data_IF_872882893734
#
_entry.id   IF_872882893734
#
_cell.length_a   1.000
_cell.length_b   1.000
_cell.length_c   1.000
_cell.angle_alpha   90.00
_cell.angle_beta   90.00
_cell.angle_gamma   90.00
#
_symmetry.space_group_name_H-M   'P 1'
#
loop_
_entity.id
_entity.type
_entity.pdbx_description
1 polymer ?
#
# COMPACT_ATOMS: atom_id res chain seq x y z
N UNK A 1 24.52 0.63 0.85
CA UNK A 1 23.28 0.56 -0.34
C UNK A 1 22.86 1.95 -0.23
N UNK A 2 22.68 3.22 -1.27
CA UNK A 2 21.97 4.18 -1.13
C UNK A 2 20.54 3.67 -1.16
N UNK A 3 20.04 3.47 -0.65
CA UNK A 3 18.11 3.61 -0.16
C UNK A 3 18.19 4.50 -1.71
N UNK A 4 17.22 4.44 -2.41
CA UNK A 4 16.43 5.30 -3.19
C UNK A 4 15.70 5.82 -2.67
N UNK A 5 15.62 7.40 -2.63
CA UNK A 5 14.80 8.29 -2.02
C UNK A 5 13.59 8.17 -2.14
N UNK A 6 13.02 7.94 -3.91
CA UNK A 6 11.69 7.53 -3.47
C UNK A 6 10.90 6.12 -2.85
N UNK A 7 12.22 5.45 -3.23
CA UNK A 7 11.27 3.64 -2.75
C UNK A 7 11.15 3.83 -1.35
N UNK A 8 11.76 4.59 -0.61
CA UNK A 8 11.90 5.15 0.98
C UNK A 8 10.74 6.01 1.43
N UNK A 9 10.30 7.14 0.34
CA UNK A 9 9.27 7.87 0.81
C UNK A 9 8.33 6.67 0.78
N UNK A 10 7.89 5.95 -0.59
CA UNK A 10 6.74 5.25 -0.67
C UNK A 10 6.45 4.16 -0.23
N UNK A 11 7.53 3.45 0.56
CA UNK A 11 7.34 2.44 1.76
C UNK A 11 7.06 3.11 2.75
N UNK A 12 7.47 4.36 2.87
CA UNK A 12 7.42 4.67 4.48
C UNK A 12 5.89 5.22 4.48
N UNK A 13 4.85 5.93 3.02
CA UNK A 13 3.54 5.86 3.18
C UNK A 13 2.97 4.40 2.99
N UNK A 14 3.48 3.25 2.65
CA UNK A 14 2.86 2.44 2.58
C UNK A 14 2.19 1.58 3.71
N UNK A 15 3.46 1.94 4.76
CA UNK A 15 3.85 1.03 6.21
C UNK A 15 2.57 2.15 7.19
N UNK A 16 2.50 3.73 6.79
CA UNK A 16 1.97 4.77 7.48
C UNK A 16 0.49 4.11 7.59
N UNK A 17 -0.02 4.17 5.83
CA UNK A 17 -1.76 3.37 5.84
C UNK A 17 -1.94 2.06 6.40
N UNK A 18 -1.06 0.93 6.27
CA UNK A 18 -0.72 -0.09 7.07
C UNK A 18 -0.93 -0.29 8.52
N UNK A 19 -0.26 0.82 8.52
CA UNK A 19 -0.65 0.99 10.58
C UNK A 19 -1.91 1.82 10.82
N UNK A 20 -2.17 2.90 9.67
CA UNK A 20 -3.39 3.36 10.18
C UNK A 20 -4.41 2.83 10.06
N UNK A 21 -4.38 1.95 9.15
CA UNK A 21 -5.86 0.91 8.66
C UNK A 21 -5.88 -0.83 9.39
N UNK A 22 -4.64 -0.41 10.36
CA UNK A 22 -4.34 -2.01 10.78
C UNK A 22 -4.24 -3.25 10.25
N UNK A 23 -4.06 -2.91 9.17
CA UNK A 23 -4.02 -3.94 8.25
C UNK A 23 -3.05 -5.46 8.99
N UNK A 24 -3.28 -6.66 8.21
CA UNK A 24 -2.39 -7.55 8.34
C UNK A 24 -1.84 -7.85 7.31
N UNK A 25 -0.18 -7.92 7.22
CA UNK A 25 0.22 -7.81 6.09
C UNK A 25 0.28 -9.33 5.86
N UNK A 26 -0.52 -10.85 6.17
CA UNK A 26 -0.02 -12.07 5.85
C UNK A 26 -2.10 -12.09 5.12
N UNK A 27 -3.05 -11.48 5.82
CA UNK A 27 -3.90 -11.33 5.05
C UNK A 27 -4.61 -10.48 3.82
N UNK A 28 -3.46 -9.19 3.79
CA UNK A 28 -3.17 -8.62 2.75
C UNK A 28 -2.33 -9.63 1.46
N UNK A 29 -1.39 -10.45 1.60
CA UNK A 29 -0.38 -11.18 1.14
C UNK A 29 -1.66 -12.28 0.59
N UNK A 30 -2.48 -13.04 1.31
CA UNK A 30 -4.03 -13.98 1.02
C UNK A 30 -4.66 -13.07 -0.03
N UNK A 31 -4.91 -11.65 0.50
CA UNK A 31 -6.16 -10.81 -0.98
C UNK A 31 -4.92 -10.90 -1.93
N UNK A 32 -3.95 -10.57 -2.19
CA UNK A 32 -3.63 -9.88 -3.54
C UNK A 32 -2.81 -11.50 -4.07
N UNK A 33 -2.58 -12.54 -3.75
CA UNK A 33 -2.30 -13.28 -4.12
C UNK A 33 -0.68 -13.69 -4.16
N UNK A 34 -0.17 -12.86 -2.83
CA UNK A 34 1.29 -12.49 -2.49
C UNK A 34 1.58 -12.93 -0.86
N UNK A 35 3.13 -13.83 -0.81
CA UNK A 35 3.53 -14.05 0.19
C UNK A 35 3.87 -12.89 0.99
N UNK A 36 3.67 -12.65 2.25
CA UNK A 36 3.85 -11.84 3.08
C UNK A 36 5.18 -11.77 3.02
N UNK A 37 6.52 -12.16 2.60
CA UNK A 37 7.81 -12.12 2.73
C UNK A 37 7.69 -10.96 1.69
N UNK A 38 6.67 -11.11 -0.02
CA UNK A 38 6.78 -9.96 -1.32
C UNK A 38 6.78 -8.83 -0.59
N UNK A 39 5.09 -8.87 0.33
CA UNK A 39 5.26 -7.05 0.59
C UNK A 39 6.29 -6.61 1.70
N UNK A 40 6.69 -7.43 2.76
CA UNK A 40 7.68 -7.12 3.56
C UNK A 40 9.10 -6.35 2.99
N UNK A 41 9.42 -7.21 2.05
CA UNK A 41 10.67 -6.94 1.37
C UNK A 41 10.82 -5.56 0.65
N UNK A 42 9.50 -5.06 0.45
CA UNK A 42 9.37 -4.05 -0.26
C UNK A 42 9.00 -2.81 0.76
N UNK A 43 8.13 -3.58 1.69
CA UNK A 43 8.41 -2.36 2.31
C UNK A 43 9.21 -1.61 3.47
N UNK A 44 10.46 -2.76 3.74
CA UNK A 44 11.70 -2.43 3.76
C UNK A 44 12.72 -2.11 2.97
N UNK A 45 12.26 -1.60 1.74
CA UNK A 45 13.16 -1.29 0.94
C UNK A 45 14.23 -2.44 0.14
N UNK A 46 14.29 -3.61 0.47
CA UNK A 46 14.74 -4.70 0.62
C UNK A 46 14.98 -5.07 -1.61
N UNK A 47 13.94 -4.37 -1.50
CA UNK A 47 13.53 -5.01 -3.12
C UNK A 47 12.95 -3.59 -3.88
N UNK A 48 13.25 -2.96 -4.31
CA UNK A 48 12.46 -1.56 -5.06
C UNK A 48 10.93 -2.10 -5.54
N UNK A 49 10.04 -0.75 -4.61
CA UNK A 49 8.52 -1.01 -5.21
C UNK A 49 8.27 -0.49 -6.75
N UNK A 50 8.09 -1.52 -7.85
CA UNK A 50 7.90 -1.17 -9.05
C UNK A 50 6.21 -0.55 -9.43
N UNK A 51 5.92 0.17 -10.38
CA UNK A 51 5.18 0.74 -10.81
C UNK A 51 3.81 -0.46 -10.42
N UNK A 52 4.14 -1.57 -10.76
CA UNK A 52 2.93 -2.77 -10.76
C UNK A 52 2.51 -2.92 -8.86
N UNK A 53 3.35 -2.49 -8.61
CA UNK A 53 3.43 -2.65 -6.41
C UNK A 53 2.86 -1.95 -6.27
N UNK A 54 2.69 -0.51 -6.81
CA UNK A 54 2.17 0.54 -6.58
C UNK A 54 0.88 0.51 -6.71
N UNK A 55 0.33 0.04 -7.77
CA UNK A 55 -1.12 -0.38 -8.28
C UNK A 55 -1.68 -1.23 -7.48
N UNK A 56 -0.81 -2.57 -7.05
CA UNK A 56 -1.62 -3.96 -6.41
C UNK A 56 -1.99 -3.65 -5.05
N UNK A 57 -0.62 -2.65 -4.33
CA UNK A 57 -1.10 -2.47 -3.06
C UNK A 57 -2.32 -0.87 -2.89
N UNK A 58 -2.34 0.00 -4.08
CA UNK A 58 -2.95 1.28 -3.90
C UNK A 58 -4.38 0.61 -3.99
N UNK A 59 -4.57 -0.10 -5.13
CA UNK A 59 -5.98 -0.64 -5.21
C UNK A 59 -6.52 -1.69 -3.84
N UNK A 60 -5.09 -2.45 -3.01
CA UNK A 60 -5.97 -2.94 -2.13
C UNK A 60 -6.44 -2.21 -0.65
N UNK A 61 -5.37 -0.66 -0.70
CA UNK A 61 -5.16 0.16 0.37
C UNK A 61 -6.15 1.18 0.48
N UNK A 62 -6.99 1.26 -0.74
CA UNK A 62 -7.83 2.34 -1.72
C UNK A 62 -6.98 3.47 -1.67
N UNK A 63 -5.43 3.64 -2.62
CA UNK A 63 -5.06 4.85 -2.87
C UNK A 63 -4.75 4.50 -4.34
N UNK A 64 -4.54 5.51 -5.24
CA UNK A 64 -3.62 5.14 -6.33
C UNK A 64 -2.25 5.47 -6.50
N UNK A 65 -1.80 4.67 -7.37
CA UNK A 65 -0.30 5.14 -7.37
C UNK A 65 0.05 6.88 -7.92
N UNK A 66 -0.62 7.45 -7.91
CA UNK A 66 -0.37 8.67 -7.99
C UNK A 66 -0.33 9.69 -6.25
N UNK A 67 -1.41 9.22 -6.16
CA UNK A 67 -1.76 9.88 -4.35
C UNK A 67 -0.35 9.23 -3.48
N UNK A 68 0.36 8.15 -3.72
CA UNK A 68 1.36 7.16 -2.93
C UNK A 68 2.40 7.69 -3.18
N UNK A 69 2.93 8.43 -4.53
CA UNK A 69 3.71 8.99 -5.07
C UNK A 69 3.84 10.67 -4.93
N UNK A 70 2.91 11.45 -4.90
CA UNK A 70 2.66 12.70 -4.43
C UNK A 70 3.74 13.42 -3.38
N UNK A 71 3.66 14.77 -3.81
CA UNK A 71 4.35 15.49 -2.97
C UNK A 71 4.33 15.53 -1.46
N UNK A 72 2.58 16.10 -1.88
CA UNK A 72 1.96 16.23 -0.30
C UNK A 72 1.07 14.52 -0.11
N UNK A 73 1.06 13.67 0.97
CA UNK A 73 0.60 12.75 1.41
C UNK A 73 0.00 12.98 2.17
N UNK A 74 -1.49 12.67 2.71
CA UNK A 74 -2.41 12.30 3.73
C UNK A 74 -3.07 10.72 3.43
N UNK A 75 -3.12 10.94 5.04
CA UNK A 75 -3.73 9.41 5.20
C UNK A 75 -5.32 9.70 4.77
N UNK A 76 -6.09 8.77 4.20
CA UNK A 76 -7.46 8.55 3.69
C UNK A 76 -7.89 8.45 5.12
N UNK A 77 -9.14 8.63 5.47
CA UNK A 77 -10.14 8.11 6.72
C UNK A 77 -10.11 6.49 6.61
N UNK A 78 -9.65 5.93 7.70
CA UNK A 78 -9.66 4.49 7.78
C UNK A 78 -11.11 4.00 7.06
N UNK A 79 -11.70 4.01 6.22
CA UNK A 79 -12.88 2.59 5.35
C UNK A 79 -12.52 1.37 6.06
N UNK A 80 -13.41 0.87 6.84
CA UNK A 80 -13.60 -0.54 7.67
C UNK A 80 -13.59 -1.18 5.70
N UNK A 81 -13.62 -0.77 4.56
CA UNK A 81 -14.14 -1.58 3.56
C UNK A 81 -12.70 -2.44 3.53
N UNK A 82 -11.25 -2.47 4.45
CA UNK A 82 -10.51 -3.28 4.27
C UNK A 82 -10.89 -4.76 5.32
N UNK A 83 -11.66 -4.88 6.24
CA UNK A 83 -11.90 -5.76 7.25
C UNK A 83 -13.22 -6.47 6.16
N UNK A 84 -13.74 -6.19 5.06
CA UNK A 84 -14.77 -6.54 4.42
C UNK A 84 -14.78 -6.70 2.70
N UNK A 85 -13.83 -6.97 2.34
CA UNK A 85 -13.29 -7.84 0.67
C UNK A 85 -14.15 -6.80 -0.03
N UNK A 86 -14.40 -5.65 0.10
CA UNK A 86 -15.11 -5.08 -1.38
C UNK A 86 -14.40 -4.02 -1.73
N UNK A 87 -13.98 -3.97 -3.31
CA UNK A 87 -13.21 -2.99 -3.40
C UNK A 87 -13.32 -1.08 -3.20
N UNK A 88 -12.75 -0.60 -3.04
CA UNK A 88 -12.64 0.70 -2.61
C UNK A 88 -12.79 1.95 -3.91
N UNK A 89 -13.98 1.28 -4.68
CA UNK A 89 -14.36 2.17 -5.67
C UNK A 89 -15.97 1.93 -6.12
N UNK A 90 -16.91 2.34 -4.81
CA UNK A 90 -18.31 1.95 -5.73
C UNK A 90 -19.54 2.95 -4.95
N UNK A 91 -18.67 4.36 -4.95
CA UNK A 91 -20.32 5.40 -4.70
C UNK A 91 -19.18 6.46 -5.32
N UNK A 92 -18.87 7.34 -6.42
CA UNK A 92 -19.08 8.39 -6.77
C UNK A 92 -19.87 8.37 -7.89
N UNK A 93 -21.34 8.35 -8.58
CA UNK A 93 -22.57 8.84 -8.78
C UNK A 93 -23.18 7.90 -8.86
#
# INVERSE_FOLDING_TARGET
>A
MATDPFNNRTAMRLRAIIGAQKTNLSAMGKQLGKTRGYIDTRLRCVVPISAGDLQLFGNYLGYTPEELVADHFALHEPTLAGAAGQPANQARN
#
